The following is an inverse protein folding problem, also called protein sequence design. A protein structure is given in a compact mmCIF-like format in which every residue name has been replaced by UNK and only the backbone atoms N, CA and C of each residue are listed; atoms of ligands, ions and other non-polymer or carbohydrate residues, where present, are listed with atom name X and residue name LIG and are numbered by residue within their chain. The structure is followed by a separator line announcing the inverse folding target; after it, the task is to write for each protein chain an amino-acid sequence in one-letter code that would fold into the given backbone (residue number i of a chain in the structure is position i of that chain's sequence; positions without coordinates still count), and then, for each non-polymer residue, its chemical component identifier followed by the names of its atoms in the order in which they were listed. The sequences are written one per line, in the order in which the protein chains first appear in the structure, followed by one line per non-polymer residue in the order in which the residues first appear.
data_IF_831105869630
#
_entry.id   IF_831105869630
#
_cell.length_a   1.000
_cell.length_b   1.000
_cell.length_c   1.000
_cell.angle_alpha   90.00
_cell.angle_beta   90.00
_cell.angle_gamma   90.00
#
_symmetry.space_group_name_H-M   'P 1'
#
loop_
_entity.id
_entity.type
_entity.pdbx_description
1 polymer ?
#
# COMPACT_ATOMS: atom_id res chain seq x y z
N UNK A 1 60.39 -10.52 -5.12
CA UNK A 1 59.86 -11.14 -4.08
C UNK A 1 59.05 -9.38 -4.55
N UNK A 2 58.07 -9.75 -4.94
CA UNK A 2 56.82 -8.74 -4.98
C UNK A 2 55.81 -9.10 -4.23
N UNK A 3 55.84 -8.18 -3.43
CA UNK A 3 54.17 -8.78 -2.04
C UNK A 3 53.37 -7.82 -2.87
N UNK A 4 52.14 -8.65 -3.43
CA UNK A 4 50.84 -8.22 -3.44
C UNK A 4 50.16 -7.67 -2.34
N UNK A 5 49.43 -6.81 -2.43
CA UNK A 5 48.97 -5.72 -1.24
C UNK A 5 47.34 -6.96 -1.23
N UNK A 6 47.10 -7.60 -0.30
CA UNK A 6 45.73 -8.06 -0.18
C UNK A 6 44.39 -7.11 -0.93
N UNK A 7 43.65 -7.64 -1.60
CA UNK A 7 42.31 -6.95 -1.30
C UNK A 7 41.75 -7.62 -0.36
N UNK A 8 40.11 -7.22 -0.08
CA UNK A 8 39.21 -7.60 0.88
C UNK A 8 38.89 -8.84 0.89
N UNK A 9 38.56 -9.29 1.79
CA UNK A 9 38.18 -11.41 1.45
C UNK A 9 36.96 -11.57 0.73
N UNK A 10 37.22 -12.21 -0.44
CA UNK A 10 35.91 -12.42 -1.07
C UNK A 10 35.61 -14.05 -0.22
N UNK A 11 34.21 -14.28 -0.49
CA UNK A 11 33.92 -15.66 0.24
C UNK A 11 33.25 -15.14 2.11
N UNK A 12 32.19 -14.53 2.30
CA UNK A 12 31.85 -14.92 3.60
C UNK A 12 30.29 -14.10 3.15
N UNK A 13 29.33 -14.42 2.20
CA UNK A 13 27.84 -14.52 1.70
C UNK A 13 27.43 -15.38 2.36
N UNK A 14 27.81 -16.13 3.39
CA UNK A 14 26.58 -16.59 4.39
C UNK A 14 25.01 -16.07 3.79
N UNK A 15 24.79 -16.96 2.94
CA UNK A 15 22.80 -16.94 2.84
C UNK A 15 22.55 -16.83 3.96
N UNK A 16 21.90 -15.39 4.11
CA UNK A 16 21.21 -15.18 5.17
C UNK A 16 19.88 -15.74 5.07
N UNK A 17 19.68 -16.49 5.41
CA UNK A 17 18.40 -17.63 5.23
C UNK A 17 17.52 -15.75 6.32
N UNK A 18 16.39 -15.15 5.10
CA UNK A 18 15.16 -14.72 5.64
C UNK A 18 14.74 -15.28 6.57
N UNK A 19 15.13 -15.06 8.20
CA UNK A 19 14.45 -15.43 8.86
C UNK A 19 13.87 -14.41 9.94
N UNK A 20 13.61 -13.33 9.53
CA UNK A 20 12.65 -11.67 9.80
C UNK A 20 11.36 -12.75 9.95
N UNK A 21 10.11 -12.14 10.71
CA UNK A 21 8.68 -12.87 10.75
C UNK A 21 7.98 -12.04 9.29
N UNK A 22 8.13 -13.22 8.47
CA UNK A 22 7.79 -13.35 7.13
C UNK A 22 6.22 -13.03 7.45
N UNK A 23 5.50 -11.77 7.53
CA UNK A 23 4.10 -11.89 7.52
C UNK A 23 3.45 -12.16 6.27
N UNK A 24 3.55 -13.30 5.35
CA UNK A 24 3.72 -14.22 4.07
C UNK A 24 2.19 -13.92 4.14
N UNK A 25 1.62 -13.86 4.55
CA UNK A 25 0.26 -13.99 4.52
C UNK A 25 -1.00 -12.87 4.62
N UNK A 26 -0.70 -11.35 5.10
CA UNK A 26 -1.29 -10.03 5.39
C UNK A 26 -1.21 -8.88 3.99
N UNK A 27 -2.20 -8.69 3.08
CA UNK A 27 -2.21 -7.63 2.44
C UNK A 27 -1.72 -6.14 2.87
N UNK A 28 -1.01 -5.32 2.24
CA UNK A 28 -0.10 -3.92 2.54
C UNK A 28 -1.69 -3.37 2.91
N UNK A 29 -1.71 -2.64 4.51
CA UNK A 29 -2.94 -1.74 4.60
C UNK A 29 -2.64 -0.18 3.79
N UNK A 30 -1.35 0.01 2.58
CA UNK A 30 -1.68 0.67 1.94
C UNK A 30 -3.05 0.45 0.95
N UNK A 31 -2.98 -0.44 0.44
CA UNK A 31 -3.77 -1.04 -0.61
C UNK A 31 -5.08 -1.01 0.04
N UNK A 32 -5.40 -1.63 1.26
CA UNK A 32 -6.86 -1.39 1.81
C UNK A 32 -6.79 0.15 2.42
N UNK A 33 -6.06 1.32 2.39
CA UNK A 33 -6.11 2.75 2.16
C UNK A 33 -6.51 3.13 1.18
N UNK A 34 -6.07 2.81 0.26
CA UNK A 34 -6.69 3.44 -0.98
C UNK A 34 -7.93 2.66 -1.42
N UNK A 35 -8.39 1.82 -1.37
CA UNK A 35 -10.04 1.15 -1.51
C UNK A 35 -10.47 1.76 -0.41
N UNK A 36 -10.41 2.37 0.81
CA UNK A 36 -11.09 2.63 1.32
C UNK A 36 -11.62 4.28 1.09
N UNK A 37 -10.19 5.08 0.55
CA UNK A 37 -11.05 6.11 -0.78
C UNK A 37 -11.56 6.53 -1.48
N UNK A 38 -11.39 5.53 -2.35
CA UNK A 38 -12.14 5.36 -3.53
C UNK A 38 -13.65 4.87 -3.13
N UNK A 39 -13.66 3.47 -2.36
CA UNK A 39 -15.20 3.36 -1.88
C UNK A 39 -16.19 4.60 -0.73
N UNK A 40 -15.53 5.83 -0.22
CA UNK A 40 -16.30 6.48 0.07
C UNK A 40 -16.27 7.71 -0.90
N UNK A 41 -15.28 7.80 -1.82
CA UNK A 41 -15.87 9.12 -2.73
C UNK A 41 -16.75 8.23 -3.79
N UNK A 42 -16.65 7.19 -4.41
CA UNK A 42 -17.56 6.43 -4.59
C UNK A 42 -19.33 6.52 -3.98
N UNK A 43 -19.47 5.80 -2.56
CA UNK A 43 -20.29 6.70 -1.68
C UNK A 43 -21.23 7.86 -2.02
N UNK A 44 -20.09 9.16 -1.61
CA UNK A 44 -20.49 10.49 -1.54
C UNK A 44 -21.04 10.69 -3.35
N UNK A 45 -20.18 10.29 -4.22
CA UNK A 45 -20.54 11.04 -5.24
C UNK A 45 -22.32 10.13 -5.94
N UNK A 46 -22.60 8.51 -5.37
CA UNK A 46 -23.40 8.19 -5.64
C UNK A 46 -24.05 7.50 -4.55
N UNK A 47 -24.76 8.55 -3.61
CA UNK A 47 -25.87 7.57 -2.36
C UNK A 47 -26.84 6.84 -2.80
N UNK A 48 -27.20 6.24 -3.29
CA UNK A 48 -28.17 5.60 -4.40
C UNK A 48 -27.69 3.90 -4.34
N UNK A 49 -26.52 4.11 -4.74
CA UNK A 49 -25.80 3.02 -5.22
C UNK A 49 -24.54 2.60 -4.18
N UNK A 50 -24.97 2.82 -2.66
CA UNK A 50 -24.25 2.55 -1.25
C UNK A 50 -24.45 0.99 -1.31
N UNK A 51 -22.93 0.17 -1.46
CA UNK A 51 -23.57 -1.22 -1.17
C UNK A 51 -22.95 -1.54 0.30
N UNK A 52 -23.73 -2.73 0.87
CA UNK A 52 -23.19 -3.23 1.96
C UNK A 52 -22.37 -4.49 1.78
N UNK A 53 -21.09 -3.65 1.31
CA UNK A 53 -19.76 -4.69 1.27
C UNK A 53 -18.62 -4.69 1.79
N UNK A 54 -18.05 -4.98 1.68
CA UNK A 54 -16.27 -4.67 2.23
C UNK A 54 -15.82 -4.25 1.22
N UNK A 55 -14.87 -3.28 1.24
CA UNK A 55 -13.76 -2.91 0.77
C UNK A 55 -13.20 -3.65 -0.64
N UNK A 56 -12.83 -5.12 0.42
CA UNK A 56 -12.30 -5.73 -1.08
C UNK A 56 -13.16 -6.43 -1.57
N UNK A 57 -14.57 -6.32 -1.62
CA UNK A 57 -15.53 -7.14 -2.81
C UNK A 57 -15.98 -5.63 -3.21
N UNK A 58 -15.97 -4.48 -2.94
CA UNK A 58 -16.31 -3.32 -4.22
C UNK A 58 -14.83 -3.47 -4.72
N UNK A 59 -13.80 -2.94 -4.31
CA UNK A 59 -12.42 -2.83 -5.44
C UNK A 59 -11.56 -3.91 -5.29
N UNK A 60 -11.98 -4.91 -5.76
CA UNK A 60 -11.46 -6.63 -5.66
C UNK A 60 -10.14 -6.28 -6.47
N UNK A 61 -9.05 -7.27 -5.92
CA UNK A 61 -7.61 -7.64 -6.53
C UNK A 61 -7.86 -8.29 -7.92
N UNK A 62 -7.34 -7.78 -8.76
CA UNK A 62 -7.11 -8.02 -10.49
C UNK A 62 -6.68 -9.93 -10.10
N UNK A 63 -5.48 -9.81 -9.34
CA UNK A 63 -4.72 -11.22 -9.55
C UNK A 63 -5.53 -12.29 -8.19
N UNK A 64 -6.42 -11.45 -7.71
CA UNK A 64 -6.93 -12.70 -6.66
C UNK A 64 -8.22 -13.38 -7.25
N UNK A 65 -7.98 -14.52 -7.59
CA UNK A 65 -8.32 -15.91 -8.08
C UNK A 65 -9.64 -16.58 -6.89
N UNK A 66 -10.19 -15.80 -6.65
CA UNK A 66 -11.43 -16.41 -5.79
C UNK A 66 -12.78 -16.48 -6.97
N UNK A 67 -12.67 -17.90 -7.23
CA UNK A 67 -14.15 -18.81 -7.30
C UNK A 67 -15.15 -18.01 -7.76
N UNK A 68 -15.46 -16.97 -8.09
CA UNK A 68 -16.56 -16.48 -8.99
C UNK A 68 -16.25 -15.01 -10.28
N UNK A 69 -16.55 -15.21 -11.31
CA UNK A 69 -16.12 -14.83 -12.28
C UNK A 69 -17.43 -13.98 -13.01
N UNK A 70 -17.06 -13.02 -11.79
CA UNK A 70 -17.95 -11.54 -12.01
C UNK A 70 -17.57 -10.15 -12.22
N UNK A 71 -16.36 -10.35 -12.89
CA UNK A 71 -15.29 -9.30 -13.82
C UNK A 71 -15.84 -8.71 -14.87
N UNK A 72 -17.13 -9.34 -15.49
CA UNK A 72 -17.37 -8.99 -16.40
C UNK A 72 -18.69 -7.93 -16.20
N UNK A 73 -19.69 -8.49 -15.20
CA UNK A 73 -20.81 -7.77 -15.54
C UNK A 73 -21.55 -6.58 -14.44
N UNK A 74 -19.93 -5.98 -13.72
CA UNK A 74 -20.47 -4.80 -12.75
C UNK A 74 -20.89 -3.89 -13.54
N UNK A 75 -21.41 -3.18 -13.08
CA UNK A 75 -22.18 -2.02 -13.62
C UNK A 75 -20.87 -1.00 -13.06
N UNK A 76 -21.14 0.26 -14.38
CA UNK A 76 -20.07 0.91 -13.95
C UNK A 76 -20.21 1.89 -12.66
N UNK A 77 -19.69 2.54 -12.07
CA UNK A 77 -17.98 2.88 -12.32
C UNK A 77 -17.33 1.55 -11.86
N UNK A 78 -16.31 0.30 -12.56
CA UNK A 78 -15.63 -0.33 -12.25
C UNK A 78 -14.25 -0.27 -11.73
N UNK A 79 -14.26 -0.62 -10.10
CA UNK A 79 -12.69 -0.13 -9.63
C UNK A 79 -12.30 -1.37 -9.49
N UNK A 80 -10.63 -1.68 -9.48
CA UNK A 80 -10.01 -2.47 -9.38
C UNK A 80 -9.05 -2.14 -8.68
N UNK A 81 -7.75 -3.02 -7.78
CA UNK A 81 -6.60 -3.09 -7.22
C UNK A 81 -5.74 -3.79 -7.92
N UNK A 82 -4.90 -3.95 -7.80
CA UNK A 82 -3.73 -4.76 -7.83
C UNK A 82 -2.34 -4.37 -7.92
N UNK A 83 -1.67 -5.78 -7.47
CA UNK A 83 -0.21 -6.07 -6.67
C UNK A 83 0.85 -5.84 -8.04
N UNK A 84 0.38 -6.50 -9.02
CA UNK A 84 1.24 -6.66 -10.64
C UNK A 84 2.14 -5.87 -10.80
N UNK A 85 3.19 -5.99 -11.40
CA UNK A 85 4.24 -5.10 -11.49
C UNK A 85 3.83 -4.32 -12.40
N UNK A 86 4.12 -2.94 -11.95
CA UNK A 86 4.24 -2.15 -13.06
C UNK A 86 4.26 -1.76 -14.71
N UNK A 87 5.31 -3.04 -15.13
CA UNK A 87 5.93 -2.95 -16.49
C UNK A 87 4.17 -4.03 -17.35
N UNK A 88 3.33 -4.70 -16.56
CA UNK A 88 2.17 -4.88 -16.92
C UNK A 88 1.24 -3.85 -16.85
N UNK A 89 1.20 -2.87 -16.22
CA UNK A 89 0.20 -1.26 -16.16
C UNK A 89 0.57 -0.69 -17.37
N UNK A 90 -0.82 -0.02 -17.79
CA UNK A 90 -0.36 1.22 -18.80
C UNK A 90 0.79 2.38 -18.26
N UNK A 91 1.65 3.18 -19.26
CA UNK A 91 3.01 4.02 -18.97
C UNK A 91 2.96 5.13 -18.33
N UNK A 92 2.00 5.49 -17.69
CA UNK A 92 0.76 6.31 -16.92
C UNK A 92 1.21 6.71 -15.68
N UNK A 93 1.71 6.26 -14.85
CA UNK A 93 1.71 6.71 -13.11
C UNK A 93 2.94 7.45 -12.72
N UNK A 94 2.49 8.37 -12.00
CA UNK A 94 3.61 9.03 -11.65
C UNK A 94 3.33 8.98 -9.70
N UNK A 95 4.18 8.34 -9.07
CA UNK A 95 4.20 8.27 -7.88
C UNK A 95 4.66 9.61 -6.67
N UNK A 96 3.23 10.47 -6.61
CA UNK A 96 3.29 11.42 -5.58
C UNK A 96 3.16 11.19 -4.47
N UNK A 97 4.09 11.58 -3.44
CA UNK A 97 4.19 11.33 -1.55
C UNK A 97 2.59 12.18 -1.39
N UNK A 98 1.85 11.43 -0.15
CA UNK A 98 0.62 11.96 0.45
C UNK A 98 1.13 12.61 2.31
N UNK A 99 1.09 13.83 1.73
CA UNK A 99 1.85 14.40 3.13
C UNK A 99 0.56 15.66 3.68
N UNK A 100 -0.47 15.48 2.81
CA UNK A 100 -1.93 16.74 2.97
C UNK A 100 -2.95 15.11 2.61
N UNK A 101 -3.90 14.81 3.13
CA UNK A 101 -4.72 13.52 3.01
C UNK A 101 -6.22 14.14 2.25
N UNK A 102 -6.51 15.16 2.53
CA UNK A 102 -7.37 15.96 1.94
C UNK A 102 -7.07 16.77 0.32
N UNK A 103 -5.94 16.99 0.62
CA UNK A 103 -5.77 17.83 -0.72
C UNK A 103 -5.40 16.37 -2.08
N UNK A 104 -4.69 15.04 -1.21
CA UNK A 104 -4.77 13.77 -2.65
C UNK A 104 -6.27 13.78 -2.85
N UNK A 105 -6.98 13.43 -1.87
CA UNK A 105 -8.48 13.18 -1.66
C UNK A 105 -9.35 14.17 -3.17
N UNK A 106 -8.75 15.25 -2.64
CA UNK A 106 -9.69 16.59 -4.15
C UNK A 106 -8.99 15.47 -5.27
N UNK A 107 -7.32 15.58 -5.23
CA UNK A 107 -6.69 15.09 -6.89
C UNK A 107 -7.26 13.57 -7.20
N UNK A 108 -7.73 12.98 -6.19
CA UNK A 108 -8.17 11.73 -6.68
C UNK A 108 -9.94 12.01 -7.11
N UNK A 109 -10.52 12.86 -6.69
CA UNK A 109 -11.91 12.81 -7.07
C UNK A 109 -11.82 13.79 -8.60
N UNK A 110 -10.45 15.04 -8.77
CA UNK A 110 -10.68 15.24 -9.74
C UNK A 110 -10.28 14.23 -11.18
N UNK A 111 -9.57 13.31 -10.76
CA UNK A 111 -9.19 12.36 -11.79
C UNK A 111 -10.07 11.24 -11.99
N UNK A 112 -10.69 11.37 -11.20
CA UNK A 112 -12.55 10.35 -11.43
C UNK A 112 -13.73 11.35 -11.88
N UNK A 113 -13.32 12.33 -11.71
CA UNK A 113 -14.40 13.30 -12.57
C UNK A 113 -15.55 13.41 -12.24
N UNK A 114 -15.14 13.97 -10.48
CA UNK A 114 -16.16 13.66 -9.09
C UNK A 114 -15.84 14.71 -8.47
N UNK A 115 -17.31 15.66 -8.62
CA UNK A 115 -17.00 17.01 -7.85
C UNK A 115 -18.36 16.37 -6.86
N UNK A 116 -17.27 16.68 -5.62
CA UNK A 116 -17.85 16.73 -3.94
C UNK A 116 -17.71 17.80 -3.71
N UNK A 117 -18.77 17.95 -2.88
CA UNK A 117 -18.69 19.18 -1.52
C UNK A 117 -17.27 19.25 -0.55
N UNK A 118 -17.28 19.78 -0.17
CA UNK A 118 -15.83 20.27 1.01
C UNK A 118 -16.49 19.23 2.08
N UNK A 119 -17.71 19.38 2.46
CA UNK A 119 -18.48 18.74 3.72
C UNK A 119 -18.06 17.16 3.35
N UNK A 120 -18.30 16.68 2.20
CA UNK A 120 -18.25 15.23 1.85
C UNK A 120 -16.62 14.86 1.63
N UNK A 121 -16.34 15.83 1.02
CA UNK A 121 -14.47 15.25 0.75
C UNK A 121 -14.15 15.26 1.98
N UNK A 122 -14.24 16.01 3.54
CA UNK A 122 -13.90 16.27 4.84
C UNK A 122 -14.29 15.02 5.67
N UNK A 123 -15.11 14.42 5.20
CA UNK A 123 -16.36 12.82 5.61
C UNK A 123 -15.30 11.70 5.05
N UNK A 124 -15.34 12.25 3.59
CA UNK A 124 -14.09 10.84 2.88
C UNK A 124 -12.88 11.30 3.73
N UNK A 125 -11.99 12.17 4.34
CA UNK A 125 -10.83 12.30 5.43
C UNK A 125 -10.93 11.63 6.09
N UNK A 126 -12.25 11.95 6.98
CA UNK A 126 -12.64 11.48 8.08
C UNK A 126 -12.84 9.89 8.10
N UNK A 127 -13.05 9.10 7.49
CA UNK A 127 -13.47 8.39 7.47
C UNK A 127 -12.14 7.15 6.97
N UNK A 128 -11.23 7.87 6.40
CA UNK A 128 -10.42 7.52 5.41
C UNK A 128 -8.81 7.76 6.47
N UNK A 129 -9.05 8.05 8.14
CA UNK A 129 -8.31 8.37 8.97
C UNK A 129 -7.40 6.63 9.20
N UNK A 130 -6.72 6.37 9.56
CA UNK A 130 -5.53 5.39 10.10
C UNK A 130 -6.70 5.11 10.96
N UNK A 131 -7.09 5.51 12.36
CA UNK A 131 -7.74 5.45 13.65
C UNK A 131 -9.16 4.88 13.41
N UNK A 132 -9.77 5.52 12.66
CA UNK A 132 -11.49 4.89 11.57
C UNK A 132 -11.33 3.99 11.50
N UNK A 133 -10.50 3.71 10.25
CA UNK A 133 -10.10 2.32 9.35
C UNK A 133 -9.76 1.17 10.02
N UNK A 134 -9.04 1.43 11.04
CA UNK A 134 -8.31 0.04 12.17
C UNK A 134 -9.45 -0.33 12.94
N UNK A 135 -11.09 0.38 12.99
CA UNK A 135 -11.86 0.19 14.12
C UNK A 135 -12.85 -0.54 13.10
N UNK A 136 -13.02 0.08 11.68
CA UNK A 136 -13.98 -0.56 10.87
C UNK A 136 -14.13 -1.93 9.74
N UNK A 137 -14.79 -2.85 10.44
CA UNK A 137 -14.33 -4.50 10.23
C UNK A 137 -14.75 -4.39 8.25
N UNK A 138 -15.75 -3.19 7.47
CA UNK A 138 -15.21 -3.42 6.20
C UNK A 138 -14.34 -2.97 5.46
N UNK A 139 -13.37 -2.28 6.20
CA UNK A 139 -11.72 -1.65 5.53
C UNK A 139 -10.75 -2.44 6.06
N UNK A 140 -10.58 -2.89 7.37
CA UNK A 140 -9.77 -3.57 8.34
C UNK A 140 -9.69 -5.03 7.86
N UNK A 141 -9.90 -5.66 6.69
CA UNK A 141 -9.73 -7.51 6.53
C UNK A 141 -10.14 -8.45 7.75
N UNK A 142 -10.77 -7.87 9.18
CA UNK A 142 -11.10 -8.35 9.97
C UNK A 142 -11.68 -9.97 9.79
N UNK A 143 -12.57 -10.00 8.99
CA UNK A 143 -13.28 -11.54 8.50
C UNK A 143 -11.89 -12.10 8.11
N UNK A 144 -10.98 -11.83 7.25
CA UNK A 144 -9.52 -12.87 7.18
C UNK A 144 -9.03 -13.39 7.70
N UNK A 145 -8.50 -12.34 8.91
CA UNK A 145 -7.81 -12.64 10.20
C UNK A 145 -9.29 -13.51 10.99
N UNK A 146 -10.19 -13.76 11.17
CA UNK A 146 -11.13 -14.22 11.64
C UNK A 146 -11.58 -15.85 11.31
N UNK A 147 -11.43 -15.76 9.60
CA UNK A 147 -11.09 -16.76 8.90
C UNK A 147 -10.16 -17.77 8.61
N UNK A 148 -9.35 -17.00 9.20
CA UNK A 148 -7.65 -17.77 9.45
C UNK A 148 -6.84 -17.48 8.16
N UNK A 149 -7.67 -16.66 7.15
CA UNK A 149 -6.41 -16.50 6.28
C UNK A 149 -5.19 -15.46 6.15
N UNK A 150 -5.45 -14.26 7.16
CA UNK A 150 -4.43 -13.45 7.59
C UNK A 150 -3.77 -14.02 9.03
N UNK A 151 -2.64 -14.07 9.19
CA UNK A 151 -2.00 -14.33 10.63
C UNK A 151 -1.94 -13.03 11.85
N UNK A 152 -2.04 -11.93 11.04
CA UNK A 152 -2.46 -10.80 11.72
C UNK A 152 -3.37 -9.55 11.12
N UNK A 153 -3.83 -8.70 12.42
CA UNK A 153 -4.47 -7.48 11.66
C UNK A 153 -3.55 -6.59 10.53
N UNK A 154 -4.19 -6.31 9.54
CA UNK A 154 -3.35 -5.41 8.07
C UNK A 154 -3.37 -4.23 9.05
N UNK A 155 -4.18 -3.48 9.92
CA UNK A 155 -3.94 -1.85 9.97
C UNK A 155 -2.46 -2.21 11.64
N UNK A 156 -1.34 -1.95 11.54
CA UNK A 156 -0.44 -2.16 12.69
C UNK A 156 -0.35 -0.94 13.28
N UNK A 157 0.69 0.28 12.73
CA UNK A 157 0.99 1.06 13.53
C UNK A 157 0.41 2.18 12.74
N UNK A 158 0.94 2.59 11.35
CA UNK A 158 0.39 3.18 9.81
C UNK A 158 1.75 4.51 9.90
N UNK A 159 2.85 4.39 10.82
CA UNK A 159 4.20 4.85 10.73
C UNK A 159 4.88 4.77 10.23
N UNK A 160 5.76 5.85 9.56
CA UNK A 160 7.09 6.05 8.64
C UNK A 160 7.75 6.02 9.60
N UNK A 161 8.83 4.89 8.65
CA UNK A 161 10.33 5.21 9.61
C UNK A 161 10.31 4.10 11.12
N UNK A 162 9.44 3.57 11.09
CA UNK A 162 9.17 1.94 12.12
C UNK A 162 10.12 0.73 11.93
N UNK A 163 10.82 0.54 11.26
CA UNK A 163 11.52 -0.21 10.34
C UNK A 163 13.02 -0.14 11.06
N UNK A 164 13.37 0.69 11.55
CA UNK A 164 14.38 1.19 12.27
C UNK A 164 14.61 0.15 13.83
N UNK A 165 12.92 0.16 14.48
CA UNK A 165 12.90 -0.38 15.05
C UNK A 165 13.17 -2.24 14.95
N UNK A 166 14.33 -2.81 13.55
CA UNK A 166 13.77 -4.09 13.45
C UNK A 166 15.48 -4.10 12.65
N UNK A 167 15.66 -3.35 12.12
CA UNK A 167 17.27 -3.24 11.86
C UNK A 167 17.98 -3.47 12.30
N UNK A 168 19.08 -4.32 12.66
CA UNK A 168 20.65 -3.60 13.10
C UNK A 168 20.89 -2.56 12.43
N UNK A 169 22.30 -1.82 12.35
CA UNK A 169 23.07 -0.67 11.83
C UNK A 169 23.52 -1.53 10.64
N UNK A 170 24.10 -2.69 10.98
CA UNK A 170 24.71 -3.35 9.36
C UNK A 170 24.03 -3.35 8.52
N UNK A 171 22.53 -3.75 8.94
CA UNK A 171 21.66 -4.50 8.02
C UNK A 171 20.73 -3.20 7.17
N UNK A 172 21.19 -1.96 8.19
CA UNK A 172 20.61 -0.47 7.68
C UNK A 172 21.73 -0.12 6.65
N UNK A 173 22.99 -0.18 6.93
CA UNK A 173 23.79 0.07 5.89
C UNK A 173 24.03 -0.72 5.00
N UNK A 174 23.79 -2.16 4.74
CA UNK A 174 24.09 -2.93 3.89
C UNK A 174 22.79 -2.38 2.95
N UNK A 175 21.60 -2.20 3.48
CA UNK A 175 20.22 -1.76 2.54
C UNK A 175 20.65 -0.23 1.58
N UNK A 176 21.48 0.81 2.78
CA UNK A 176 21.23 1.76 1.71
C UNK A 176 22.24 1.53 0.76
N UNK A 177 23.40 0.80 0.83
CA UNK A 177 24.15 0.75 -0.40
C UNK A 177 23.60 -0.25 -1.19
N UNK A 178 22.84 -1.13 -0.69
CA UNK A 178 22.11 -1.80 -2.48
C UNK A 178 20.68 -0.72 -2.96
N UNK A 179 20.57 -0.01 -1.63
CA UNK A 179 18.99 0.88 -2.46
C UNK A 179 19.51 2.03 -3.67
N UNK A 180 21.10 2.38 -2.87
CA UNK A 180 21.45 3.57 -3.68
C UNK A 180 22.28 3.07 -4.93
N UNK A 181 22.86 1.90 -4.97
CA UNK A 181 22.93 1.48 -6.14
C UNK A 181 21.79 1.33 -7.26
N UNK A 182 20.99 0.44 -6.79
CA UNK A 182 19.68 0.01 -7.47
C UNK A 182 18.73 0.96 -8.28
N UNK A 183 18.78 2.52 -7.22
CA UNK A 183 17.87 3.36 -7.46
C UNK A 183 18.26 4.79 -8.25
N UNK A 184 19.80 4.73 -8.28
CA UNK A 184 20.29 5.99 -8.56
C UNK A 184 20.10 6.47 -10.46
N UNK A 185 19.76 5.73 -10.75
CA UNK A 185 19.41 5.98 -12.08
C UNK A 185 18.14 6.39 -12.02
N UNK A 186 17.03 6.52 -10.91
CA UNK A 186 15.38 6.89 -11.11
C UNK A 186 15.78 8.35 -11.10
N UNK A 187 14.46 8.86 -11.87
CA UNK A 187 14.47 10.42 -10.79
C UNK A 187 13.13 10.38 -9.63
N UNK A 188 13.06 9.76 -9.12
CA UNK A 188 13.01 9.39 -7.68
C UNK A 188 12.92 10.16 -6.44
N UNK A 189 12.47 10.40 -5.70
CA UNK A 189 13.05 11.15 -4.38
C UNK A 189 12.01 10.27 -3.39
N UNK A 190 12.67 9.59 -2.43
CA UNK A 190 12.30 8.98 -1.33
C UNK A 190 12.15 10.03 -0.08
N UNK A 191 11.28 9.95 0.60
CA UNK A 191 11.31 10.81 2.26
C UNK A 191 10.64 9.10 3.28
N UNK A 192 11.53 8.71 3.95
CA UNK A 192 11.66 7.59 4.97
C UNK A 192 10.88 7.77 6.18
N UNK A 193 10.84 9.16 6.79
CA UNK A 193 10.43 9.75 7.61
C UNK A 193 9.57 11.01 7.39
N UNK A 194 8.56 10.92 8.46
CA UNK A 194 7.79 12.17 8.86
C UNK A 194 8.32 12.94 9.86
N UNK A 195 8.50 13.93 10.16
CA UNK A 195 8.64 14.56 11.40
C UNK A 195 7.02 14.95 11.90
N UNK A 196 6.59 14.29 13.10
CA UNK A 196 5.13 14.97 13.22
C UNK A 196 5.33 16.50 14.26
#
# INVERSE_FOLDING_TARGET
MSARGDGPPKDDLGVLSDSGPQNEGSEDPRSAWMQQILVKIMDAAHPDMEEEADNRARVPFLEANTLDDFRRERPDPRLYATHLPPDMLPTGLKAKRVKDLRGEVVKVCDFLGKDLTDEAIDHVVEMSTFKNMKTNPKANYKDLVEKQRYSSPTMRKGVAGDWKNFFTVAQNEYFDIVFEEKMSDLPLSFTWEIKQ
#
